data_IF_075597472434
#
_entry.id   IF_075597472434
#
_cell.length_a   1.000
_cell.length_b   1.000
_cell.length_c   1.000
_cell.angle_alpha   90.00
_cell.angle_beta   90.00
_cell.angle_gamma   90.00
#
_symmetry.space_group_name_H-M   'P 1'
#
loop_
_entity.id
_entity.type
_entity.pdbx_description
1 polymer ?
#
# COMPACT_ATOMS: atom_id res chain seq x y z
N UNK A 1 -13.69 15.96 9.14
CA UNK A 1 -13.47 15.20 8.73
C UNK A 1 -14.38 15.25 7.51
N UNK A 2 -13.89 14.84 6.09
CA UNK A 2 -14.38 15.16 4.99
C UNK A 2 -15.39 14.25 5.10
N UNK A 3 -16.85 14.66 3.40
CA UNK A 3 -17.20 14.05 2.84
C UNK A 3 -17.38 12.14 2.37
N UNK A 4 -16.12 11.96 2.29
CA UNK A 4 -15.25 10.64 1.93
C UNK A 4 -15.06 9.52 3.40
N UNK A 5 -14.41 10.07 4.47
CA UNK A 5 -13.79 9.44 5.31
C UNK A 5 -14.69 9.41 6.69
N UNK A 6 -13.73 8.76 7.42
CA UNK A 6 -14.52 9.05 8.93
C UNK A 6 -13.61 9.02 10.15
N UNK A 7 -13.91 9.23 11.05
CA UNK A 7 -13.17 9.76 12.58
C UNK A 7 -13.46 8.53 13.74
N UNK A 8 -12.26 7.78 13.45
CA UNK A 8 -12.12 6.25 14.57
C UNK A 8 -11.53 6.84 15.97
N UNK A 9 -11.07 7.82 16.10
CA UNK A 9 -10.43 8.97 17.15
C UNK A 9 -11.38 8.72 18.50
N UNK A 10 -12.60 9.50 17.99
CA UNK A 10 -13.91 9.17 19.40
C UNK A 10 -14.36 8.17 19.33
N UNK A 11 -14.13 6.97 18.66
CA UNK A 11 -14.78 5.84 18.63
C UNK A 11 -13.36 4.64 19.71
N UNK A 12 -12.15 5.15 19.39
CA UNK A 12 -11.31 4.33 20.22
C UNK A 12 -11.63 5.40 21.71
N UNK A 13 -11.43 6.43 22.09
CA UNK A 13 -11.73 6.98 23.09
C UNK A 13 -13.14 6.65 23.33
N UNK A 14 -14.04 6.41 23.46
CA UNK A 14 -15.25 5.19 23.67
C UNK A 14 -15.02 3.63 24.00
N UNK A 15 -14.18 3.33 23.51
CA UNK A 15 -13.40 2.12 24.08
C UNK A 15 -12.40 2.18 25.17
N UNK A 16 -11.79 2.62 24.98
CA UNK A 16 -10.59 3.33 25.88
C UNK A 16 -10.54 4.40 26.24
N UNK A 17 -11.00 5.28 27.39
CA UNK A 17 -11.02 6.65 28.07
C UNK A 17 -9.63 7.17 27.83
N UNK A 18 -8.71 6.45 27.84
CA UNK A 18 -7.10 6.24 27.81
C UNK A 18 -6.44 6.49 26.50
N UNK A 19 -7.24 6.24 25.69
CA UNK A 19 -6.59 5.83 24.48
C UNK A 19 -5.48 6.54 24.02
N UNK A 20 -5.68 7.94 23.81
CA UNK A 20 -4.69 8.84 23.15
C UNK A 20 -3.55 8.95 24.00
N UNK A 21 -3.83 9.13 25.14
CA UNK A 21 -2.56 8.91 26.27
C UNK A 21 -1.53 7.62 25.76
N UNK A 22 -2.35 6.49 25.87
CA UNK A 22 -1.52 5.64 25.87
C UNK A 22 -0.81 5.46 24.66
N UNK A 23 -1.51 5.73 23.40
CA UNK A 23 -1.26 5.64 21.84
C UNK A 23 0.20 6.29 21.09
N UNK A 24 -0.28 7.35 21.59
CA UNK A 24 0.63 8.33 21.30
C UNK A 24 1.91 7.82 22.28
N UNK A 25 1.98 7.28 23.32
CA UNK A 25 3.45 6.85 23.68
C UNK A 25 4.14 5.43 22.89
N UNK A 26 2.87 4.97 22.07
CA UNK A 26 3.49 3.82 21.47
C UNK A 26 4.08 4.23 20.02
N UNK A 27 3.45 5.45 19.33
CA UNK A 27 3.55 6.49 18.37
C UNK A 27 4.89 6.28 18.62
N UNK A 28 5.12 7.37 19.20
CA UNK A 28 6.80 7.65 19.79
C UNK A 28 7.75 7.02 19.23
N UNK A 29 7.29 5.42 19.45
CA UNK A 29 8.38 4.38 19.90
C UNK A 29 8.37 3.42 18.91
N UNK A 30 7.24 3.83 18.16
CA UNK A 30 7.82 2.96 16.57
C UNK A 30 8.38 4.19 15.80
N UNK A 31 8.21 5.66 16.32
CA UNK A 31 9.01 6.60 15.24
C UNK A 31 10.79 6.15 15.39
N UNK A 32 10.91 6.39 16.78
CA UNK A 32 11.90 6.02 17.13
C UNK A 32 12.94 4.80 16.53
N UNK A 33 11.79 3.55 16.74
CA UNK A 33 12.56 2.68 16.41
C UNK A 33 12.99 2.29 14.90
N UNK A 34 12.13 2.98 14.11
CA UNK A 34 11.77 2.85 12.84
C UNK A 34 12.80 3.49 12.31
N UNK A 35 13.13 5.02 13.22
CA UNK A 35 14.52 5.59 12.70
C UNK A 35 16.29 4.95 12.66
N UNK A 36 15.68 4.30 13.59
CA UNK A 36 16.80 3.13 14.17
C UNK A 36 17.24 2.32 13.40
N UNK A 37 16.38 1.32 12.43
CA UNK A 37 15.98 0.47 11.60
C UNK A 37 16.58 0.80 10.22
N UNK A 38 16.75 2.38 9.94
CA UNK A 38 16.86 3.00 8.78
C UNK A 38 18.45 3.22 8.88
N UNK A 39 18.51 3.44 9.74
CA UNK A 39 19.88 3.86 9.90
C UNK A 39 20.95 2.77 9.87
N UNK A 40 20.26 1.84 10.21
CA UNK A 40 20.83 0.29 10.45
C UNK A 40 21.19 -0.35 8.68
N UNK A 41 20.21 -0.01 7.76
CA UNK A 41 19.53 -0.57 6.25
C UNK A 41 20.64 0.32 5.77
N UNK A 42 20.46 1.57 6.27
CA UNK A 42 21.68 2.13 5.43
C UNK A 42 23.09 2.56 5.13
N UNK A 43 23.99 1.74 6.50
CA UNK A 43 25.03 0.68 7.06
C UNK A 43 24.91 -0.76 6.17
N UNK A 44 24.04 -1.40 5.68
CA UNK A 44 24.23 -2.18 4.71
C UNK A 44 24.11 -3.66 5.21
N UNK A 45 23.11 -3.39 6.63
CA UNK A 45 23.40 -4.28 7.48
C UNK A 45 21.56 -5.01 7.35
N UNK A 46 21.60 -6.18 7.28
CA UNK A 46 20.01 -6.68 7.39
C UNK A 46 19.47 -6.96 8.31
N UNK A 47 17.91 -6.30 8.51
CA UNK A 47 16.51 -5.77 8.63
C UNK A 47 15.45 -6.67 8.51
N UNK A 48 15.78 -7.52 7.66
CA UNK A 48 14.48 -8.26 7.05
C UNK A 48 13.48 -9.09 8.41
N UNK A 49 14.00 -9.51 9.38
CA UNK A 49 13.04 -9.92 10.38
C UNK A 49 12.75 -8.52 11.34
N UNK A 50 13.77 -7.34 11.70
CA UNK A 50 12.59 -6.25 12.11
C UNK A 50 12.22 -5.60 11.53
N UNK A 51 11.83 -5.49 10.33
CA UNK A 51 10.95 -5.31 9.75
C UNK A 51 9.68 -5.64 9.77
N UNK A 52 9.59 -7.09 9.24
CA UNK A 52 8.10 -7.58 9.36
C UNK A 52 8.05 -7.69 11.00
N UNK A 53 8.68 -7.45 12.28
CA UNK A 53 7.81 -6.98 13.37
C UNK A 53 7.20 -5.59 13.06
N UNK A 54 8.41 -4.90 12.95
CA UNK A 54 7.77 -3.57 12.77
C UNK A 54 7.02 -2.65 12.11
N UNK A 55 6.20 -3.91 10.93
CA UNK A 55 5.35 -3.18 10.40
C UNK A 55 3.90 -3.65 11.02
N UNK A 56 4.33 -4.70 11.87
CA UNK A 56 2.67 -5.30 12.42
C UNK A 56 2.45 -4.80 13.87
N UNK A 57 4.00 -3.96 13.93
CA UNK A 57 3.96 -3.20 15.47
C UNK A 57 3.33 -1.76 15.19
N UNK A 58 3.32 -1.39 14.14
CA UNK A 58 2.49 -0.08 13.46
C UNK A 58 1.36 -0.50 12.90
N UNK A 59 0.85 -1.74 12.86
CA UNK A 59 -0.78 -1.95 12.33
C UNK A 59 -1.07 -1.85 13.82
N UNK A 60 -0.66 -2.73 14.91
CA UNK A 60 -1.11 -3.08 16.39
C UNK A 60 -1.49 -1.45 16.63
N UNK A 61 -0.20 -0.53 16.61
CA UNK A 61 -0.13 0.88 16.79
C UNK A 61 -1.26 1.44 16.58
N UNK A 62 -1.47 1.87 14.75
CA UNK A 62 -2.12 2.45 14.59
C UNK A 62 -3.82 2.22 14.33
N UNK A 63 -3.96 1.35 14.73
CA UNK A 63 -5.14 0.36 14.03
C UNK A 63 -6.16 -0.57 15.66
N UNK A 64 -5.38 -0.64 16.30
CA UNK A 64 -6.00 -1.43 17.62
C UNK A 64 -5.51 -0.68 18.93
N UNK A 65 -6.70 -1.21 19.98
CA UNK A 65 -5.87 -0.82 21.59
C UNK A 65 -5.51 -2.12 22.22
N UNK A 66 -4.92 -3.05 21.61
CA UNK A 66 -3.94 -4.17 21.89
C UNK A 66 -2.90 -3.86 22.23
N UNK A 67 -2.87 -3.23 23.45
CA UNK A 67 -1.81 -2.73 24.41
C UNK A 67 -0.27 -3.57 24.57
N UNK A 68 -0.80 -5.09 25.30
CA UNK A 68 0.13 -6.19 25.55
C UNK A 68 0.71 -6.43 23.82
N UNK A 69 0.26 -6.62 23.20
CA UNK A 69 0.49 -6.74 21.49
C UNK A 69 1.34 -6.40 21.18
N UNK A 70 1.06 -4.41 21.53
CA UNK A 70 2.21 -3.63 20.75
C UNK A 70 3.69 -3.47 21.94
N UNK A 71 3.06 -3.79 23.49
CA UNK A 71 4.41 -3.70 23.79
C UNK A 71 5.16 -4.90 24.14
N UNK A 72 4.80 -6.17 23.25
CA UNK A 72 6.01 -7.76 22.95
C UNK A 72 6.37 -7.04 22.09
N UNK A 73 6.21 -6.93 20.92
CA UNK A 73 6.61 -6.63 19.78
C UNK A 73 7.32 -4.87 19.35
N UNK A 74 7.35 -3.84 20.39
CA UNK A 74 8.20 -3.32 20.34
C UNK A 74 9.73 -3.56 20.91
N UNK A 75 9.22 -4.40 22.19
CA UNK A 75 10.64 -5.39 23.15
C UNK A 75 11.24 -6.31 21.80
N UNK A 76 10.85 -6.83 21.30
CA UNK A 76 11.22 -7.92 20.08
C UNK A 76 11.77 -7.32 18.92
N UNK A 77 11.28 -5.70 18.83
CA UNK A 77 12.08 -5.08 17.33
C UNK A 77 13.72 -4.10 17.93
N UNK A 78 13.14 -3.87 19.26
CA UNK A 78 14.54 -2.94 19.87
C UNK A 78 15.42 -4.19 20.12
N UNK A 79 15.04 -5.59 20.62
CA UNK A 79 16.41 -6.31 21.15
C UNK A 79 17.12 -6.59 20.07
N UNK A 80 16.04 -6.62 18.60
CA UNK A 80 17.02 -6.92 16.97
C UNK A 80 17.74 -5.68 16.52
N UNK A 81 17.60 -4.57 16.82
CA UNK A 81 17.81 -3.22 16.43
C UNK A 81 19.55 -3.05 17.09
N UNK A 82 19.14 -3.39 18.46
CA UNK A 82 20.27 -3.39 19.87
C UNK A 82 20.55 -4.33 19.78
N UNK A 83 20.30 -5.54 19.03
CA UNK A 83 21.38 -6.75 19.55
C UNK A 83 21.74 -7.46 18.54
N UNK A 84 22.60 -8.66 18.43
CA UNK A 84 23.31 -9.41 17.12
C UNK A 84 22.13 -10.07 16.84
N UNK A 85 21.61 -10.32 15.56
CA UNK A 85 20.51 -11.86 15.21
C UNK A 85 19.73 -11.56 13.82
N UNK A 86 19.60 -10.34 13.48
CA UNK A 86 18.80 -10.34 12.31
C UNK A 86 19.40 -11.38 11.19
N UNK A 87 18.42 -12.02 10.49
CA UNK A 87 18.47 -12.67 8.97
C UNK A 87 18.40 -12.05 7.94
N UNK A 88 19.22 -11.84 7.07
CA UNK A 88 19.05 -11.93 5.27
C UNK A 88 18.50 -12.15 4.93
N UNK A 89 17.84 -13.54 4.87
CA UNK A 89 17.12 -14.73 4.05
C UNK A 89 15.64 -15.00 5.73
N UNK A 90 14.78 -15.03 4.40
CA UNK A 90 13.15 -15.23 4.98
C UNK A 90 12.86 -16.31 5.12
N UNK A 91 12.88 -17.90 5.76
CA UNK A 91 12.40 -19.08 4.75
C UNK A 91 10.89 -19.14 5.23
N UNK A 92 10.05 -20.00 4.44
CA UNK A 92 9.09 -20.29 5.10
C UNK A 92 8.65 -21.20 6.31
N UNK A 93 7.46 -20.90 6.56
CA UNK A 93 6.83 -21.07 8.59
C UNK A 93 6.53 -22.53 8.04
N UNK A 94 5.73 -22.60 9.37
CA UNK A 94 5.59 -24.03 9.00
C UNK A 94 4.36 -24.94 8.12
N UNK A 95 3.27 -23.72 8.17
CA UNK A 95 2.31 -23.51 7.33
C UNK A 95 2.25 -23.01 5.74
N UNK A 96 3.51 -22.37 5.14
CA UNK A 96 4.42 -21.98 4.30
C UNK A 96 4.39 -20.75 3.71
N UNK A 97 3.59 -19.79 4.53
CA UNK A 97 3.75 -18.52 4.63
C UNK A 97 5.27 -17.85 4.61
N UNK A 98 5.85 -17.04 3.78
CA UNK A 98 6.81 -16.19 4.04
C UNK A 98 6.81 -15.01 5.10
N UNK A 99 6.22 -15.06 5.57
CA UNK A 99 6.13 -14.49 7.16
C UNK A 99 6.14 -15.18 8.22
N UNK A 100 7.07 -15.59 8.51
CA UNK A 100 7.55 -16.23 9.69
C UNK A 100 7.31 -15.36 11.11
N UNK A 101 7.82 -14.20 11.03
CA UNK A 101 7.83 -13.49 12.34
C UNK A 101 6.64 -12.41 12.15
N UNK A 102 5.14 -12.41 11.61
CA UNK A 102 3.80 -12.13 11.97
C UNK A 102 3.18 -13.05 12.32
N UNK A 103 2.97 -12.49 13.57
CA UNK A 103 2.10 -13.28 14.13
C UNK A 103 0.15 -13.02 13.55
N UNK A 104 -0.09 -11.98 13.29
CA UNK A 104 -1.17 -11.53 11.98
C UNK A 104 -1.17 -12.59 10.68
N UNK A 105 -2.34 -12.74 10.56
CA UNK A 105 -2.60 -13.89 8.95
C UNK A 105 -2.77 -12.85 8.00
N UNK A 106 -3.32 -12.06 7.90
CA UNK A 106 -2.85 -11.36 6.90
C UNK A 106 -1.41 -10.48 6.24
N UNK A 107 -0.64 -10.29 7.35
CA UNK A 107 0.44 -10.06 7.20
C UNK A 107 1.51 -11.26 6.51
N UNK A 108 1.33 -12.34 7.22
CA UNK A 108 1.65 -13.84 6.02
C UNK A 108 1.20 -13.83 4.95
N UNK A 109 0.10 -13.24 4.50
CA UNK A 109 -0.68 -13.27 3.37
C UNK A 109 0.21 -12.44 2.57
N UNK A 110 0.26 -11.13 2.91
CA UNK A 110 1.01 -10.19 2.34
C UNK A 110 2.36 -10.25 2.09
N UNK A 111 3.47 -10.46 3.02
CA UNK A 111 4.73 -11.13 3.03
C UNK A 111 4.85 -12.37 1.84
N UNK A 112 3.79 -13.43 1.59
CA UNK A 112 3.86 -14.24 1.17
C UNK A 112 3.49 -13.48 -0.65
N UNK A 113 2.46 -12.59 -0.93
CA UNK A 113 2.23 -12.14 -2.02
C UNK A 113 3.78 -11.22 -2.98
N UNK A 114 4.11 -10.55 -2.02
CA UNK A 114 5.41 -10.12 -2.38
C UNK A 114 6.20 -11.09 -2.91
N UNK A 115 6.69 -12.17 -1.89
CA UNK A 115 7.90 -13.15 -2.03
C UNK A 115 7.13 -14.07 -3.63
N UNK A 116 5.86 -14.25 -3.79
CA UNK A 116 5.17 -14.12 -5.34
C UNK A 116 5.58 -13.64 -6.32
N UNK A 117 5.44 -12.24 -6.42
CA UNK A 117 5.55 -11.55 -7.28
C UNK A 117 7.44 -11.45 -8.21
N UNK A 118 8.10 -11.57 -6.94
CA UNK A 118 9.56 -11.93 -7.20
C UNK A 118 9.44 -13.66 -7.71
N UNK A 119 8.61 -13.94 -8.70
CA UNK A 119 8.58 -15.02 -9.02
C UNK A 119 9.06 -16.54 -7.83
N UNK A 120 9.76 -16.31 -6.89
CA UNK A 120 10.01 -17.10 -6.05
C UNK A 120 8.68 -17.99 -5.60
N UNK A 121 9.49 -19.71 -6.46
CA UNK A 121 8.42 -20.68 -5.80
C UNK A 121 8.62 -21.30 -4.27
N UNK A 122 7.39 -21.38 -4.28
CA UNK A 122 7.75 -21.68 -2.59
C UNK A 122 7.78 -23.50 -2.69
N UNK A 123 8.90 -23.46 -1.37
CA UNK A 123 9.44 -24.83 -1.33
C UNK A 123 8.24 -25.84 -0.35
N UNK A 124 7.57 -25.10 0.31
CA UNK A 124 6.92 -25.69 1.00
C UNK A 124 5.25 -25.55 0.48
N UNK A 125 4.23 -26.31 0.31
CA UNK A 125 2.35 -26.00 0.34
C UNK A 125 2.29 -25.03 1.49
N UNK A 126 1.14 -23.83 0.84
CA UNK A 126 0.86 -22.29 1.41
C UNK A 126 -0.36 -22.92 2.33
N UNK A 127 0.08 -23.98 2.94
CA UNK A 127 -1.46 -24.65 3.84
C UNK A 127 -2.03 -23.59 4.87
N UNK A 128 -1.46 -22.38 5.00
CA UNK A 128 -2.09 -21.09 5.71
C UNK A 128 -3.17 -20.73 4.93
N UNK A 129 -3.07 -20.90 3.56
CA UNK A 129 -4.98 -20.37 2.40
C UNK A 129 -5.80 -21.48 2.67
N UNK A 130 -5.54 -22.72 3.76
CA UNK A 130 -6.95 -23.22 3.81
C UNK A 130 -8.02 -22.74 4.39
N UNK A 131 -7.94 -21.85 5.33
CA UNK A 131 -8.76 -20.83 6.32
C UNK A 131 -10.00 -20.28 5.43
N UNK A 132 -9.02 -19.79 4.14
CA UNK A 132 -10.18 -19.60 3.31
C UNK A 132 -10.63 -19.72 2.06
N UNK A 133 -9.97 -21.35 1.81
CA UNK A 133 -10.14 -22.15 0.83
C UNK A 133 -11.11 -22.65 0.40
N UNK A 134 -12.87 -22.09 0.29
CA UNK A 134 -13.90 -22.49 0.04
C UNK A 134 -14.78 -20.99 0.31
N UNK A 135 -16.05 -21.00 -0.86
CA UNK A 135 -16.65 -20.05 -0.76
C UNK A 135 -17.39 -19.30 0.55
N UNK A 136 -17.85 -20.00 1.51
CA UNK A 136 -18.02 -19.67 2.54
C UNK A 136 -17.03 -18.87 3.32
N UNK A 137 -16.21 -20.05 3.39
CA UNK A 137 -14.54 -19.01 4.43
C UNK A 137 -14.41 -17.80 3.79
N UNK A 138 -14.19 -17.83 2.18
CA UNK A 138 -13.47 -16.58 2.22
C UNK A 138 -14.72 -15.67 2.32
N UNK A 139 -15.78 -15.56 2.31
CA UNK A 139 -16.77 -14.39 2.44
C UNK A 139 -17.10 -14.28 3.89
N UNK A 140 -16.96 -15.42 5.11
CA UNK A 140 -16.96 -14.92 6.37
C UNK A 140 -15.67 -14.16 6.77
N UNK A 141 -14.70 -14.15 6.27
CA UNK A 141 -13.63 -13.90 6.64
C UNK A 141 -13.60 -11.71 5.83
N UNK A 142 -13.76 -11.95 4.58
CA UNK A 142 -13.94 -10.73 3.68
C UNK A 142 -15.02 -9.47 4.42
N UNK A 143 -16.40 -10.48 4.73
CA UNK A 143 -17.64 -9.57 5.24
C UNK A 143 -16.98 -9.46 7.15
N UNK A 144 -16.11 -9.88 7.57
CA UNK A 144 -15.57 -9.82 9.17
C UNK A 144 -14.88 -8.78 8.93
N UNK A 145 -14.00 -8.63 7.96
CA UNK A 145 -13.22 -7.11 7.84
C UNK A 145 -14.04 -6.12 7.28
N UNK A 146 -14.79 -6.30 6.19
CA UNK A 146 -15.74 -5.15 5.67
C UNK A 146 -16.00 -3.79 7.31
N UNK A 147 -16.98 -4.17 8.11
CA UNK A 147 -17.33 -3.47 8.95
C UNK A 147 -16.58 -3.51 10.29
N UNK A 148 -15.68 -2.18 10.80
CA UNK A 148 -15.52 -1.80 12.01
C UNK A 148 -16.61 -1.29 12.84
N UNK A 149 -16.58 -2.41 14.24
CA UNK A 149 -17.32 -1.79 15.06
C UNK A 149 -16.47 -0.76 16.34
N UNK A 150 -15.53 0.14 15.97
CA UNK A 150 -14.23 0.37 16.44
C UNK A 150 -14.35 0.40 18.35
N UNK A 151 -15.46 1.73 18.69
CA UNK A 151 -16.04 1.94 19.87
C UNK A 151 -16.30 0.32 20.58
N UNK A 152 -16.82 -0.73 20.31
CA UNK A 152 -17.07 -1.98 20.67
C UNK A 152 -15.67 -2.54 20.85
N UNK A 153 -14.93 -2.84 19.61
CA UNK A 153 -14.12 -4.32 19.36
C UNK A 153 -12.63 -3.44 19.90
N UNK A 154 -12.28 -1.82 19.84
CA UNK A 154 -11.05 -1.19 20.35
C UNK A 154 -10.10 -1.56 18.55
N UNK A 155 -10.71 -1.63 17.42
CA UNK A 155 -9.80 -2.36 16.12
C UNK A 155 -10.63 -1.72 15.31
N UNK A 156 -9.80 -0.94 14.44
CA UNK A 156 -10.53 -0.56 13.14
C UNK A 156 -9.82 -1.51 12.46
N UNK A 157 -10.28 -2.49 11.18
CA UNK A 157 -9.93 -3.45 10.27
C UNK A 157 -10.07 -2.81 9.08
N UNK A 158 -9.70 -1.56 8.87
CA UNK A 158 -9.58 -0.85 8.01
C UNK A 158 -8.51 -1.39 7.13
N UNK A 159 -7.43 -1.57 7.87
CA UNK A 159 -5.77 -1.71 7.41
C UNK A 159 -5.89 -3.08 6.68
N UNK A 160 -6.22 -4.08 7.62
CA UNK A 160 -6.71 -5.87 7.52
C UNK A 160 -7.25 -5.67 5.90
N UNK A 161 -8.59 -5.12 5.84
CA UNK A 161 -9.50 -5.52 4.89
C UNK A 161 -8.79 -4.89 3.54
N UNK A 162 -7.63 -3.51 3.90
CA UNK A 162 -7.02 -3.52 2.61
C UNK A 162 -6.18 -4.40 2.01
N UNK A 163 -5.09 -4.63 2.60
CA UNK A 163 -4.08 -5.95 2.62
C UNK A 163 -4.56 -6.84 2.03
N UNK A 164 -5.38 -7.62 3.20
CA UNK A 164 -5.91 -8.95 2.60
C UNK A 164 -6.42 -9.20 1.65
N UNK A 165 -8.00 -7.88 1.52
CA UNK A 165 -8.78 -7.61 0.65
C UNK A 165 -8.34 -8.03 -0.87
N UNK A 166 -7.09 -7.01 -0.83
CA UNK A 166 -6.70 -7.34 -2.59
C UNK A 166 -5.68 -7.84 -2.16
N UNK A 167 -4.62 -9.17 -1.65
CA UNK A 167 -4.38 -9.77 -1.87
C UNK A 167 -4.74 -11.08 -2.29
N UNK A 168 -5.82 -11.23 -1.44
CA UNK A 168 -6.93 -12.42 -1.93
C UNK A 168 -7.23 -12.48 -3.59
N UNK A 169 -7.38 -11.52 -3.49
CA UNK A 169 -7.57 -10.75 -5.24
C UNK A 169 -6.82 -10.92 -6.21
N UNK A 170 -5.34 -10.45 -5.96
CA UNK A 170 -4.50 -11.13 -6.74
C UNK A 170 -3.94 -12.68 -6.23
N UNK A 171 -3.90 -13.22 -5.36
CA UNK A 171 -3.48 -14.70 -5.47
C UNK A 171 -4.70 -15.45 -6.49
N UNK A 172 -6.36 -15.16 -5.87
CA UNK A 172 -7.27 -15.69 -6.73
C UNK A 172 -7.64 -15.59 -8.04
N UNK A 173 -7.22 -14.36 -8.30
CA UNK A 173 -7.60 -14.12 -9.80
C UNK A 173 -6.45 -14.69 -10.70
N UNK A 174 -5.34 -14.88 -10.15
CA UNK A 174 -4.28 -15.92 -10.64
C UNK A 174 -2.84 -15.23 -11.65
N UNK A 175 -2.72 -13.87 -10.65
CA UNK A 175 -1.92 -13.03 -11.28
C UNK A 175 -0.71 -13.30 -10.65
N UNK A 176 -0.83 -14.28 -9.46
CA UNK A 176 0.93 -14.32 -9.00
C UNK A 176 0.41 -16.13 -9.09
N UNK A 177 1.65 -16.70 -9.18
CA UNK A 177 1.89 -18.03 -9.46
C UNK A 177 2.49 -18.66 -8.45
N UNK A 178 1.79 -19.22 -7.29
CA UNK A 178 1.34 -19.26 -6.06
C UNK A 178 1.53 -21.04 -6.06
N UNK A 179 1.05 -21.72 -6.86
CA UNK A 179 0.97 -23.24 -6.91
C UNK A 179 -0.10 -23.79 -6.24
N UNK A 180 -0.68 -23.00 -5.21
CA UNK A 180 -1.93 -23.22 -4.31
C UNK A 180 -2.92 -23.72 -5.15
N UNK A 181 -3.85 -24.72 -4.91
CA UNK A 181 -5.15 -25.15 -5.85
C UNK A 181 -6.05 -24.40 -4.71
N UNK A 182 -6.44 -23.09 -5.02
CA UNK A 182 -7.66 -22.36 -4.80
C UNK A 182 -8.73 -23.64 -5.23
N UNK A 183 -9.76 -23.55 -4.66
CA UNK A 183 -11.30 -24.10 -4.79
C UNK A 183 -11.89 -23.25 -5.78
N UNK A 184 -12.41 -24.10 -7.28
CA UNK A 184 -12.33 -23.63 -8.20
C UNK A 184 -13.50 -22.09 -8.72
N UNK A 185 -14.39 -22.13 -7.50
CA UNK A 185 -15.85 -20.91 -7.28
C UNK A 185 -15.25 -20.21 -6.52
N UNK A 186 -14.07 -19.88 -6.05
CA UNK A 186 -13.30 -18.88 -5.39
C UNK A 186 -12.88 -17.75 -6.27
N UNK A 187 -12.84 -17.76 -7.47
CA UNK A 187 -12.80 -16.09 -8.54
C UNK A 187 -14.20 -15.49 -8.22
N UNK A 188 -15.08 -16.25 -8.98
CA UNK A 188 -16.22 -15.86 -9.12
C UNK A 188 -16.77 -15.73 -7.64
N UNK A 189 -16.71 -16.23 -7.01
CA UNK A 189 -16.86 -15.38 -5.18
C UNK A 189 -16.60 -14.34 -4.82
N UNK A 190 -15.04 -14.10 -5.18
CA UNK A 190 -14.39 -12.74 -5.17
C UNK A 190 -15.00 -11.59 -5.79
N UNK A 191 -14.92 -12.16 -7.06
CA UNK A 191 -15.75 -10.76 -7.91
C UNK A 191 -17.20 -10.62 -7.58
N UNK A 192 -17.76 -11.12 -7.36
CA UNK A 192 -18.71 -10.97 -6.85
C UNK A 192 -18.99 -10.40 -5.54
N UNK A 193 -18.05 -10.73 -4.87
CA UNK A 193 -18.44 -9.83 -3.64
C UNK A 193 -17.80 -8.64 -3.68
N UNK A 194 -16.56 -8.58 -4.80
CA UNK A 194 -16.41 -7.00 -4.62
C UNK A 194 -17.11 -6.04 -5.20
N UNK A 195 -17.95 -6.51 -6.67
CA UNK A 195 -18.07 -5.39 -7.32
C UNK A 195 -20.17 -5.84 -6.85
N UNK A 196 -20.58 -6.43 -6.07
CA UNK A 196 -21.93 -6.58 -5.77
C UNK A 196 -22.16 -6.12 -3.60
N UNK A 197 -21.21 -6.22 -3.17
CA UNK A 197 -20.86 -6.00 -1.62
C UNK A 197 -20.41 -4.58 -1.82
N UNK A 198 -18.82 -5.07 -2.19
CA UNK A 198 -17.32 -3.93 -1.60
C UNK A 198 -17.63 -2.61 -2.05
N UNK A 199 -18.00 -2.22 -2.99
CA UNK A 199 -17.52 -1.34 -4.34
C UNK A 199 -19.09 -0.25 -3.83
N UNK A 200 -18.87 0.86 -3.36
CA UNK A 200 -19.76 1.72 -2.72
C UNK A 200 -20.61 2.17 -4.10
N UNK A 201 -21.76 1.99 -4.77
CA UNK A 201 -22.25 3.08 -5.40
C UNK A 201 -22.53 4.31 -5.98
N UNK A 202 -22.19 5.11 -4.55
CA UNK A 202 -22.69 6.43 -4.95
C UNK A 202 -21.09 7.16 -4.85
N UNK A 203 -19.90 6.44 -4.69
CA UNK A 203 -18.69 6.86 -4.72
C UNK A 203 -17.82 6.15 -6.41
N UNK A 204 -18.58 5.40 -6.37
CA UNK A 204 -17.61 4.34 -7.06
C UNK A 204 -16.36 3.21 -6.27
N UNK A 205 -16.03 4.33 -5.08
CA UNK A 205 -14.81 3.38 -4.15
C UNK A 205 -14.98 2.29 -3.39
N UNK A 206 -14.07 1.55 -2.81
CA UNK A 206 -14.27 0.88 -2.01
C UNK A 206 -13.24 1.47 -0.62
N UNK A 207 -13.12 1.01 0.57
CA UNK A 207 -12.91 1.23 1.49
C UNK A 207 -13.49 0.50 2.58
N UNK A 208 -13.56 0.87 4.01
CA UNK A 208 -13.95 0.02 5.37
C UNK A 208 -15.27 0.72 5.76
N UNK A 209 -16.20 0.26 6.11
CA UNK A 209 -17.06 0.89 6.64
C UNK A 209 -17.10 0.79 8.33
N UNK A 210 -17.95 1.79 9.18
CA UNK A 210 -18.18 1.68 10.28
C UNK A 210 -19.50 2.40 10.93
N UNK A 211 -19.21 1.36 11.81
CA UNK A 211 -20.43 1.25 12.91
C UNK A 211 -20.37 2.73 13.55
N UNK A 212 -21.58 3.21 13.47
CA UNK A 212 -21.43 4.48 14.25
C UNK A 212 -22.94 4.66 14.94
N UNK A 213 -22.87 5.81 16.02
CA UNK A 213 -24.52 5.92 16.77
C UNK A 213 -25.96 5.94 15.84
N UNK A 214 -25.31 6.47 14.42
CA UNK A 214 -26.50 6.88 13.86
C UNK A 214 -27.04 5.77 12.66
N UNK A 215 -26.03 4.71 12.31
CA UNK A 215 -26.16 3.44 11.68
C UNK A 215 -24.79 3.13 10.92
N UNK A 216 -24.04 2.81 9.22
CA UNK A 216 -23.28 2.90 8.57
C UNK A 216 -22.44 3.50 7.99
N UNK A 217 -21.24 3.97 8.06
CA UNK A 217 -20.60 5.23 7.29
C UNK A 217 -19.18 4.12 6.45
N UNK A 218 -20.00 4.51 5.32
CA UNK A 218 -18.89 3.84 4.22
C UNK A 218 -17.99 4.86 3.58
N UNK A 219 -16.60 4.40 3.41
CA UNK A 219 -15.54 5.29 3.45
C UNK A 219 -15.19 4.95 1.49
N UNK A 220 -14.83 6.41 1.22
CA UNK A 220 -13.85 6.09 0.18
C UNK A 220 -12.70 6.25 0.39
N UNK A 221 -11.91 5.15 0.08
CA UNK A 221 -10.99 4.93 0.18
C UNK A 221 -9.39 4.24 -0.88
N UNK A 222 -8.42 5.84 -0.86
CA UNK A 222 -7.76 5.81 -2.22
C UNK A 222 -6.88 4.50 -2.11
N UNK A 223 -6.42 4.30 -1.83
CA UNK A 223 -5.18 2.83 -1.55
C UNK A 223 -6.59 1.65 -1.77
N UNK A 224 -7.33 1.52 -1.31
CA UNK A 224 -8.23 -0.07 -1.59
C UNK A 224 -8.67 0.45 -3.31
N UNK A 225 -9.19 1.44 -3.04
CA UNK A 225 -9.62 1.39 -4.81
C UNK A 225 -8.25 1.71 -5.50
N UNK A 226 -6.98 2.17 -5.83
CA UNK A 226 -6.09 1.89 -6.47
C UNK A 226 -5.79 0.43 -6.56
N UNK A 227 -5.80 -0.41 -5.07
CA UNK A 227 -5.63 -1.66 -5.33
C UNK A 227 -6.26 -2.77 -6.22
N UNK A 228 -7.53 -2.45 -5.73
CA UNK A 228 -8.78 -3.27 -6.41
C UNK A 228 -8.40 -2.58 -8.27
N UNK A 229 -8.30 -1.73 -8.22
CA UNK A 229 -8.37 -0.95 -10.10
C UNK A 229 -7.33 -1.57 -10.25
N UNK A 230 -5.62 -2.04 -10.03
CA UNK A 230 -4.43 -1.96 -10.65
C UNK A 230 -5.03 -3.35 -10.62
N UNK A 231 -4.60 -4.52 -9.86
CA UNK A 231 -5.13 -5.93 -9.80
C UNK A 231 -6.54 -6.21 -10.66
N UNK A 232 -7.10 -5.45 -10.94
CA UNK A 232 -8.24 -6.19 -11.83
C UNK A 232 -7.95 -5.51 -13.30
N UNK A 233 -6.80 -4.81 -13.54
CA UNK A 233 -6.50 -4.09 -14.80
C UNK A 233 -7.53 -3.03 -15.88
N UNK A 234 -7.76 -2.11 -14.45
CA UNK A 234 -8.87 -1.53 -14.86
C UNK A 234 -10.81 -1.92 -15.07
N UNK A 235 -10.56 -3.38 -14.71
CA UNK A 235 -11.78 -4.38 -15.37
C UNK A 235 -13.11 -3.94 -14.05
N UNK A 236 -12.83 -2.83 -13.20
CA UNK A 236 -14.14 -2.40 -12.36
C UNK A 236 -15.27 -1.44 -13.11
N UNK A 237 -16.06 -1.44 -11.91
CA UNK A 237 -17.57 -0.84 -12.72
C UNK A 237 -17.16 0.99 -12.19
N UNK A 238 -18.39 1.51 -12.44
CA UNK A 238 -18.16 2.90 -12.04
C UNK A 238 -17.33 4.06 -12.32
N UNK A 239 -16.58 3.83 -13.07
CA UNK A 239 -15.54 4.48 -13.59
C UNK A 239 -16.20 6.41 -13.22
N UNK A 240 -17.34 6.83 -13.92
CA UNK A 240 -17.66 8.12 -13.74
C UNK A 240 -17.83 8.37 -12.26
N UNK A 241 -17.82 7.62 -11.49
CA UNK A 241 -18.29 7.84 -9.95
C UNK A 241 -17.08 8.28 -9.51
N UNK A 242 -15.71 7.26 -9.91
CA UNK A 242 -14.44 7.00 -9.19
C UNK A 242 -13.85 8.34 -9.58
N UNK A 243 -13.17 8.94 -10.58
CA UNK A 243 -13.07 9.69 -11.73
C UNK A 243 -13.51 11.09 -10.74
N UNK A 244 -14.42 11.57 -10.43
CA UNK A 244 -15.68 12.18 -10.11
C UNK A 244 -14.83 12.36 -8.17
N UNK A 245 -15.08 11.17 -7.59
CA UNK A 245 -14.55 11.50 -5.86
C UNK A 245 -12.89 11.24 -5.72
N UNK A 246 -12.30 10.55 -6.71
CA UNK A 246 -10.30 11.09 -6.98
C UNK A 246 -10.77 12.42 -6.91
N UNK A 247 -10.68 12.91 -7.88
CA UNK A 247 -10.97 14.50 -8.14
C UNK A 247 -11.50 15.77 -6.65
N UNK A 248 -12.96 15.03 -6.29
CA UNK A 248 -13.37 15.64 -5.41
C UNK A 248 -12.26 15.87 -3.86
N UNK A 249 -11.18 14.72 -3.43
CA UNK A 249 -10.90 14.41 -2.53
C UNK A 249 -9.04 15.27 -2.27
N UNK A 250 -8.75 15.80 -3.59
CA UNK A 250 -7.10 16.31 -3.93
C UNK A 250 -6.71 16.84 -2.64
N UNK A 251 -7.62 17.45 -2.10
CA UNK A 251 -6.99 18.70 -0.84
C UNK A 251 -7.23 17.79 0.14
N UNK A 252 -7.39 16.83 0.66
CA UNK A 252 -7.78 16.24 1.87
C UNK A 252 -6.12 15.04 1.71
N UNK A 253 -6.35 14.61 3.32
CA UNK A 253 -5.66 13.58 3.79
C UNK A 253 -5.80 12.08 3.54
N UNK A 254 -4.90 11.59 2.88
CA UNK A 254 -4.84 10.17 2.74
C UNK A 254 -5.38 9.54 4.24
N UNK A 255 -6.30 8.14 3.97
CA UNK A 255 -6.34 7.31 2.86
C UNK A 255 -7.89 7.98 2.39
N UNK A 256 -8.36 9.07 2.50
CA UNK A 256 -9.60 9.74 2.08
C UNK A 256 -9.11 10.85 1.43
N UNK A 257 -8.00 10.87 0.94
CA UNK A 257 -7.63 12.40 0.00
C UNK A 257 -6.20 11.91 -0.36
N UNK A 258 -5.35 12.66 -1.43
CA UNK A 258 -4.47 12.53 -1.59
C UNK A 258 -2.87 13.33 -0.72
N UNK A 259 -3.35 13.76 0.26
CA UNK A 259 -2.18 14.14 1.19
C UNK A 259 -1.76 13.31 1.93
N UNK A 260 -0.03 13.69 2.38
CA UNK A 260 0.17 13.02 3.36
C UNK A 260 0.34 13.75 4.36
N UNK A 261 0.12 14.67 5.43
CA UNK A 261 0.08 15.52 6.08
C UNK A 261 0.26 16.96 5.86
N UNK A 262 -0.65 16.63 4.81
CA UNK A 262 -0.70 18.11 4.20
C UNK A 262 -0.23 18.24 2.83
N UNK A 263 0.37 17.42 2.79
CA UNK A 263 1.60 17.42 1.56
C UNK A 263 1.45 15.96 0.48
N UNK A 264 1.88 16.72 -0.66
CA UNK A 264 2.12 15.19 -1.62
C UNK A 264 3.14 14.32 -1.39
N UNK A 265 3.14 13.11 -2.04
CA UNK A 265 4.29 11.94 -1.83
C UNK A 265 3.84 11.15 -3.11
N UNK A 266 4.94 11.03 -3.28
CA UNK A 266 5.61 10.34 -5.05
C UNK A 266 4.57 8.75 -4.90
N UNK A 267 4.26 7.93 -3.53
CA UNK A 267 3.42 6.90 -3.85
C UNK A 267 2.17 7.18 -3.85
N UNK A 268 1.11 8.14 -3.39
CA UNK A 268 0.22 8.64 -3.35
C UNK A 268 -0.24 9.33 -4.93
N UNK A 269 0.57 10.28 -5.20
CA UNK A 269 0.54 10.35 -6.50
C UNK A 269 0.96 9.10 -7.87
N UNK A 270 1.61 8.36 -7.20
CA UNK A 270 1.01 6.95 -8.31
C UNK A 270 -0.18 6.34 -8.83
N UNK A 271 -0.77 6.15 -7.35
CA UNK A 271 -1.89 5.42 -6.92
C UNK A 271 -3.07 6.33 -8.09
N UNK A 272 -2.79 7.94 -7.78
CA UNK A 272 -3.94 8.43 -8.06
C UNK A 272 -4.02 8.57 -9.89
N UNK A 273 -2.51 9.02 -10.13
CA UNK A 273 -2.03 8.44 -11.93
C UNK A 273 -2.82 7.21 -12.55
N UNK A 274 -2.27 5.62 -11.57
CA UNK A 274 -3.01 4.63 -12.09
C UNK A 274 -4.84 5.07 -12.50
N UNK A 275 -5.15 5.01 -10.85
CA UNK A 275 -6.77 5.64 -11.10
C UNK A 275 -7.19 6.39 -12.22
N UNK A 276 -6.44 7.78 -12.55
CA UNK A 276 -6.46 8.68 -13.64
C UNK A 276 -6.29 7.95 -14.85
N UNK A 277 -5.27 7.12 -15.42
CA UNK A 277 -5.04 6.41 -16.77
C UNK A 277 -5.91 5.63 -16.95
N UNK A 278 -6.53 4.38 -15.90
CA UNK A 278 -8.39 3.85 -15.93
C UNK A 278 -9.00 4.27 -16.69
N UNK A 279 -9.44 5.43 -15.72
CA UNK A 279 -10.70 6.35 -15.58
C UNK A 279 -10.55 7.04 -16.96
N UNK A 280 -9.32 7.30 -17.36
CA UNK A 280 -8.99 8.49 -18.80
C UNK A 280 -10.16 8.71 -19.68
N UNK A 281 -10.67 6.89 -20.42
CA UNK A 281 -12.02 7.25 -21.23
C UNK A 281 -12.92 7.19 -21.12
N UNK A 282 -13.20 7.53 -19.60
CA UNK A 282 -14.75 8.02 -19.12
C UNK A 282 -14.49 9.36 -18.55
N UNK A 283 -13.67 9.95 -18.58
CA UNK A 283 -13.64 11.08 -18.02
C UNK A 283 -14.40 12.64 -19.63
N UNK A 284 -15.14 13.31 -18.64
CA UNK A 284 -14.99 14.37 -19.81
C UNK A 284 -13.90 15.40 -20.04
N UNK A 285 -14.29 16.51 -21.13
CA UNK A 285 -13.21 17.29 -21.00
C UNK A 285 -12.48 18.31 -19.97
N UNK A 286 -13.45 18.11 -19.03
CA UNK A 286 -13.36 19.57 -17.88
C UNK A 286 -12.58 18.33 -16.51
N UNK A 287 -12.75 17.41 -16.55
CA UNK A 287 -12.34 16.70 -15.68
C UNK A 287 -10.72 16.07 -16.70
N UNK A 288 -11.03 15.56 -17.83
CA UNK A 288 -9.28 15.49 -18.42
C UNK A 288 -8.36 16.92 -18.32
N UNK A 289 -9.09 17.91 -18.19
CA UNK A 289 -8.28 19.19 -18.16
C UNK A 289 -7.92 19.11 -16.35
N UNK A 290 -8.43 18.85 -15.80
CA UNK A 290 -8.20 18.84 -14.22
C UNK A 290 -7.37 18.03 -13.39
N UNK A 291 -7.26 16.82 -14.30
CA UNK A 291 -6.46 15.72 -14.57
C UNK A 291 -4.90 16.33 -14.97
N UNK A 292 -5.07 16.95 -16.57
CA UNK A 292 -3.81 17.42 -16.48
C UNK A 292 -2.85 18.40 -15.90
N UNK A 293 -3.94 18.95 -15.18
CA UNK A 293 -3.45 20.11 -14.44
C UNK A 293 -2.65 19.35 -12.71
N UNK A 294 -3.58 18.54 -12.36
CA UNK A 294 -3.05 17.68 -11.23
C UNK A 294 -1.52 16.79 -11.68
N UNK A 295 -1.81 16.30 -12.63
CA UNK A 295 -0.61 15.30 -12.90
C UNK A 295 0.50 16.25 -13.20
N UNK A 296 0.76 17.57 -13.58
CA UNK A 296 1.65 17.92 -13.59
C UNK A 296 2.17 18.89 -12.10
N UNK A 297 1.26 19.35 -11.65
CA UNK A 297 1.57 19.73 -10.03
C UNK A 297 2.30 18.18 -9.23
N UNK A 298 1.86 17.06 -9.30
CA UNK A 298 2.43 16.05 -9.40
C UNK A 298 3.84 15.29 -9.91
N UNK A 299 4.23 15.96 -11.28
CA UNK A 299 5.35 15.76 -11.65
C UNK A 299 6.72 17.34 -11.52
N UNK A 300 6.23 18.25 -11.06
CA UNK A 300 6.47 19.48 -10.42
C UNK A 300 6.51 18.82 -9.12
N UNK A 301 6.33 18.12 -8.29
CA UNK A 301 6.61 18.00 -6.81
C UNK A 301 7.46 17.24 -6.77
N UNK A 302 7.64 16.36 -7.27
CA UNK A 302 8.43 14.89 -8.11
C UNK A 302 9.67 15.41 -8.29
N UNK A 303 9.95 16.27 -9.07
CA UNK A 303 10.86 16.45 -10.11
C UNK A 303 11.80 17.58 -9.22
N UNK A 304 11.16 18.61 -8.81
CA UNK A 304 11.85 19.84 -7.83
C UNK A 304 11.97 20.23 -6.58
N UNK A 305 10.70 19.32 -5.56
CA UNK A 305 10.97 19.02 -4.21
C UNK A 305 11.49 18.02 -3.64
N UNK A 306 11.07 16.36 -4.37
CA UNK A 306 11.77 15.17 -3.95
C UNK A 306 13.31 14.62 -4.78
N UNK A 307 13.27 15.01 -5.63
CA UNK A 307 14.20 14.79 -6.50
C UNK A 307 15.55 15.50 -6.10
N UNK A 308 16.72 15.06 -5.50
CA UNK A 308 17.90 15.83 -5.45
C UNK A 308 19.11 15.73 -6.30
N UNK A 309 19.72 16.32 -6.46
CA UNK A 309 21.07 17.04 -7.71
C UNK A 309 21.78 15.77 -7.67
N UNK A 310 21.90 15.12 -7.09
CA UNK A 310 22.56 13.62 -7.14
C UNK A 310 22.32 11.89 -7.56
N UNK A 311 20.41 12.41 -7.92
CA UNK A 311 19.80 11.25 -8.15
C UNK A 311 19.22 10.44 -7.31
N UNK A 312 18.97 11.13 -6.28
CA UNK A 312 18.65 10.55 -5.01
C UNK A 312 17.20 11.14 -4.41
N UNK A 313 16.42 10.66 -3.85
CA UNK A 313 14.68 11.08 -3.50
C UNK A 313 15.06 11.55 -2.13
N UNK A 314 14.00 12.56 -1.75
CA UNK A 314 13.72 12.39 -0.32
C UNK A 314 13.29 11.13 0.04
N UNK A 315 13.07 11.47 1.52
CA UNK A 315 12.79 10.09 1.91
C UNK A 315 11.18 10.37 2.47
N UNK A 316 10.41 9.56 1.93
CA UNK A 316 8.49 10.00 1.59
C UNK A 316 8.14 8.81 2.74
N UNK A 317 7.37 9.18 3.66
CA UNK A 317 7.06 8.00 4.58
C UNK A 317 7.95 7.17 5.71
N UNK A 318 7.35 6.33 6.07
CA UNK A 318 8.01 5.11 6.79
C UNK A 318 8.17 3.90 5.81
N UNK A 319 9.01 4.32 4.70
CA UNK A 319 9.47 3.43 3.60
C UNK A 319 10.86 3.18 3.79
N UNK A 320 10.84 1.59 2.89
CA UNK A 320 12.81 1.13 2.92
C UNK A 320 13.43 2.61 1.90
N UNK A 321 14.81 2.12 2.17
CA UNK A 321 15.44 2.86 1.50
C UNK A 321 15.33 2.55 -0.06
N UNK A 322 14.79 1.31 -0.42
CA UNK A 322 14.29 1.38 -1.84
C UNK A 322 13.21 1.69 -2.24
N UNK A 323 12.03 1.56 -1.66
CA UNK A 323 10.82 2.42 -1.94
C UNK A 323 11.07 3.96 -1.84
N UNK A 324 12.10 4.82 -1.66
CA UNK A 324 11.88 6.06 -1.96
C UNK A 324 12.63 6.45 -2.85
N UNK A 325 13.11 5.55 -3.79
CA UNK A 325 13.50 5.44 -5.39
C UNK A 325 12.08 4.64 -5.99
N UNK A 326 12.00 3.43 -5.80
CA UNK A 326 10.48 3.10 -6.19
C UNK A 326 9.30 4.05 -6.63
N UNK A 327 9.02 4.16 -5.86
CA UNK A 327 7.89 4.89 -5.58
C UNK A 327 7.86 6.25 -6.63
N UNK A 328 8.71 7.16 -6.61
CA UNK A 328 8.83 8.05 -7.65
C UNK A 328 9.48 8.03 -9.38
N UNK A 329 9.94 6.50 -9.16
CA UNK A 329 10.53 5.95 -10.68
C UNK A 329 9.47 5.49 -11.47
N UNK A 330 8.45 4.97 -10.42
CA UNK A 330 7.37 4.29 -11.07
C UNK A 330 6.36 5.18 -11.72
N UNK A 331 6.43 6.62 -10.67
CA UNK A 331 5.23 7.46 -10.45
C UNK A 331 5.56 8.16 -12.01
N UNK A 332 6.44 8.60 -12.31
CA UNK A 332 7.49 8.92 -13.80
C UNK A 332 7.38 8.27 -14.73
N UNK A 333 7.81 6.91 -14.71
CA UNK A 333 7.34 6.20 -15.74
C UNK A 333 5.63 6.29 -16.20
N UNK A 334 4.87 6.00 -15.23
CA UNK A 334 3.02 6.08 -15.31
C UNK A 334 2.43 7.08 -16.08
N UNK A 335 3.46 8.32 -15.49
CA UNK A 335 3.05 9.77 -16.47
C UNK A 335 3.28 9.67 -17.71
N UNK A 336 4.47 8.76 -18.08
CA UNK A 336 4.94 8.64 -19.45
C UNK A 336 5.90 9.51 -19.54
N UNK A 337 6.61 10.51 -18.56
CA UNK A 337 7.88 10.74 -18.77
C UNK A 337 8.75 9.75 -19.19
N UNK A 338 9.43 9.22 -18.49
CA UNK A 338 10.46 7.92 -19.36
C UNK A 338 10.21 7.16 -20.44
N UNK A 339 9.00 7.03 -20.68
CA UNK A 339 8.09 6.50 -21.67
C UNK A 339 6.87 6.76 -22.44
N UNK A 340 7.51 7.51 -23.74
CA UNK A 340 6.25 8.06 -24.09
C UNK A 340 4.79 7.59 -24.69
N UNK A 341 5.03 6.31 -24.66
CA UNK A 341 3.63 5.37 -25.26
C UNK A 341 3.24 5.14 -24.04
N UNK A 342 3.69 5.83 -22.56
CA UNK A 342 2.71 5.96 -21.26
C UNK A 342 1.72 6.84 -21.43
N UNK A 343 2.11 7.95 -22.63
CA UNK A 343 1.43 9.63 -21.80
C UNK A 343 0.00 8.79 -22.84
N UNK A 344 -1.06 9.62 -21.82
CA UNK A 344 -1.93 8.80 -22.20
C UNK A 344 -2.62 10.49 -21.89
N UNK A 345 -1.85 11.85 -21.19
CA UNK A 345 -2.72 12.73 -20.93
C UNK A 345 -1.98 14.44 -21.60
N UNK A 346 -1.05 14.03 -22.34
CA UNK A 346 -0.52 14.83 -22.96
C UNK A 346 0.42 14.40 -24.09
N UNK A 347 0.82 15.70 -25.09
CA UNK A 347 1.59 15.26 -26.45
C UNK A 347 3.19 16.31 -26.05
N UNK A 348 3.44 16.67 -24.79
CA UNK A 348 4.53 17.03 -24.19
C UNK A 348 5.73 16.15 -24.66
N UNK A 349 6.92 16.70 -25.00
CA UNK A 349 8.20 16.07 -24.99
C UNK A 349 8.52 16.32 -23.59
N UNK A 350 9.85 15.45 -22.67
CA UNK A 350 10.83 15.45 -21.82
C UNK A 350 11.83 14.83 -22.03
N UNK A 351 12.65 15.78 -23.08
CA UNK A 351 14.14 15.72 -23.81
C UNK A 351 15.30 15.33 -22.57
N UNK A 352 14.76 16.08 -21.35
CA UNK A 352 16.02 15.94 -19.91
C UNK A 352 15.27 14.30 -19.25
N UNK A 353 14.30 13.17 -19.70
CA UNK A 353 14.12 11.95 -19.39
C UNK A 353 14.76 11.26 -19.50
N UNK A 354 15.94 10.67 -20.26
CA UNK A 354 16.97 9.96 -20.48
C UNK A 354 18.26 10.49 -19.91
N UNK A 355 18.42 11.63 -19.62
CA UNK A 355 19.54 12.07 -18.91
C UNK A 355 19.25 12.09 -17.55
N UNK A 356 18.36 11.96 -16.86
CA UNK A 356 17.76 11.85 -15.66
C UNK A 356 17.79 10.59 -15.39
N UNK A 357 17.33 9.62 -16.14
CA UNK A 357 16.90 8.20 -15.61
C UNK A 357 18.39 7.48 -15.29
N UNK A 358 19.74 7.99 -16.41
CA UNK A 358 20.72 7.68 -16.12
C UNK A 358 21.65 8.30 -15.00
N UNK A 359 20.94 9.51 -14.69
CA UNK A 359 21.27 10.07 -13.29
C UNK A 359 21.19 9.55 -12.26
N UNK A 360 19.46 8.86 -11.96
CA UNK A 360 18.94 7.96 -11.21
C UNK A 360 19.62 6.22 -11.11
N UNK A 361 19.74 5.96 -12.08
CA UNK A 361 20.40 4.36 -12.28
C UNK A 361 21.95 4.25 -12.04
N UNK A 362 22.57 5.19 -12.00
CA UNK A 362 23.81 5.38 -11.58
C UNK A 362 23.76 5.76 -9.84
N UNK A 363 22.92 6.51 -9.30
CA UNK A 363 22.65 6.56 -8.08
C UNK A 363 22.02 5.17 -7.50
N UNK A 364 21.05 4.98 -7.36
CA UNK A 364 20.39 3.43 -7.33
C UNK A 364 21.94 2.19 -7.26
N UNK A 365 23.02 2.61 -8.28
CA UNK A 365 24.17 1.34 -8.54
C UNK A 365 25.26 1.96 -7.36
N UNK A 366 25.23 3.15 -6.68
CA UNK A 366 26.35 3.30 -5.84
C UNK A 366 25.58 3.00 -4.84
N UNK A 367 24.82 3.12 -4.45
CA UNK A 367 23.85 2.48 -3.00
C UNK A 367 24.56 1.17 -2.52
N UNK A 368 24.55 0.39 -3.33
CA UNK A 368 25.07 -1.05 -3.43
C UNK A 368 23.86 -2.04 -2.14
N UNK A 369 22.77 -1.01 -2.36
CA UNK A 369 21.69 -2.19 -1.61
C UNK A 369 21.06 -3.20 -2.66
N UNK A 370 20.87 -4.42 -2.12
CA UNK A 370 20.26 -5.51 -2.98
C UNK A 370 18.84 -5.60 -2.40
N UNK A 371 18.25 -4.85 -2.38
CA UNK A 371 16.52 -5.07 -2.54
C UNK A 371 15.41 -4.88 -3.50
N UNK A 372 14.59 -5.33 -3.55
CA UNK A 372 14.04 -5.87 -4.86
C UNK A 372 13.23 -4.37 -5.08
N UNK A 373 12.84 -3.01 -5.00
CA UNK A 373 12.52 -2.07 -4.82
C UNK A 373 13.74 -1.11 -5.72
N UNK A 374 14.69 -1.06 -5.21
CA UNK A 374 15.93 -0.67 -6.06
C UNK A 374 15.71 -1.80 -7.36
N UNK A 375 15.81 -2.64 -7.44
CA UNK A 375 15.94 -3.16 -8.91
C UNK A 375 14.49 -2.93 -9.97
N UNK A 376 13.42 -2.95 -9.45
CA UNK A 376 12.33 -2.72 -10.13
C UNK A 376 12.52 -1.24 -10.66
N UNK A 377 12.48 -0.39 -9.93
CA UNK A 377 13.19 0.65 -10.25
C UNK A 377 14.38 1.09 -11.65
N UNK A 378 15.90 -0.03 -11.68
CA UNK A 378 16.67 0.30 -12.10
C UNK A 378 16.04 -0.66 -13.10
N UNK A 379 14.69 -1.81 -13.50
CA UNK A 379 14.69 -2.04 -14.76
C UNK A 379 13.56 -1.13 -15.23
N UNK A 380 12.71 -0.20 -14.83
CA UNK A 380 12.39 0.70 -15.44
C UNK A 380 12.94 1.87 -15.64
N UNK A 381 14.32 2.71 -14.95
CA UNK A 381 15.03 3.22 -15.59
C UNK A 381 15.75 3.14 -17.24
N UNK A 382 16.26 1.84 -17.03
CA UNK A 382 17.11 1.18 -17.86
C UNK A 382 16.16 0.66 -19.37
N UNK A 383 15.11 0.69 -19.19
CA UNK A 383 13.98 0.74 -20.21
C UNK A 383 13.72 1.67 -20.85
N UNK A 384 13.82 2.97 -20.67
CA UNK A 384 12.99 4.33 -20.90
C UNK A 384 13.37 4.72 -22.36
N UNK A 385 13.29 5.63 -22.79
CA UNK A 385 13.60 6.10 -23.91
C UNK A 385 14.41 6.96 -24.22
N UNK A 386 15.17 6.03 -24.85
CA UNK A 386 17.05 6.75 -25.42
C UNK A 386 18.14 6.58 -23.92
N UNK A 387 17.58 5.53 -23.06
CA UNK A 387 18.50 5.41 -22.16
C UNK A 387 19.80 4.97 -22.48
#
# INVERSE_FOLDING_TARGET
>A
MGVFGYDVGPDFVRFDPSYRDRINHYKDRVEELTKALFARESKGKSSRRAHQLLVETHWLTHYTARYDQIEKKLAQVDDLIHGRGDTAVVEQDAEGSFGPYHEAWFYKLDATCDYLVNEVVPKKPLRFLDRINTPARLLAYLNSNLISDVAATGEDRRFELNLAGTDLLRLIEGSLKSGYKFHPALKKTIHDWVVNTWQDPQTGFFGAWYKTPTGLRKTADLSCTFHVAHYLDGKIGRWPQIVRTVLAMKDLEFPYGWLQEGKMSNHHDLDIVKLFRYGWPFMDARQKEQARGAIRLMMDHCLKETLKSDGSFNQEDMGSVGESYEFPVLFLAEVGFFHKEYRFWTNETFPQAAPLARRIANRIRETKLDDQEMQTALYVLESADGF
#
